data_IF_508440405123
#
_entry.id   IF_508440405123
#
_cell.length_a   1.000
_cell.length_b   1.000
_cell.length_c   1.000
_cell.angle_alpha   90.00
_cell.angle_beta   90.00
_cell.angle_gamma   90.00
#
_symmetry.space_group_name_H-M   'P 1'
#
loop_
_entity.id
_entity.type
_entity.pdbx_description
1 polymer ?
#
# COMPACT_ATOMS: atom_id res chain seq x y z
N UNK A 1 -18.40 14.56 -13.57
CA UNK A 1 -17.74 14.26 -12.54
C UNK A 1 -18.79 12.97 -11.68
N UNK A 2 -18.42 11.84 -11.54
CA UNK A 2 -19.51 10.58 -11.03
C UNK A 2 -19.51 11.26 -9.66
N UNK A 3 -18.46 11.14 -9.12
CA UNK A 3 -18.59 11.55 -7.34
C UNK A 3 -18.24 12.37 -7.19
N UNK A 4 -18.79 14.08 -6.43
CA UNK A 4 -17.97 14.76 -5.81
C UNK A 4 -17.23 14.40 -4.89
N UNK A 5 -15.70 15.36 -4.32
CA UNK A 5 -14.82 14.88 -3.31
C UNK A 5 -15.53 14.44 -2.14
N UNK A 6 -15.35 14.22 -1.05
CA UNK A 6 -15.71 13.83 0.20
C UNK A 6 -15.67 15.15 0.96
N UNK A 7 -17.09 15.61 1.59
CA UNK A 7 -17.26 16.63 2.25
C UNK A 7 -18.00 17.88 1.58
N UNK A 8 -18.02 17.25 0.49
CA UNK A 8 -18.61 17.94 -0.78
C UNK A 8 -19.80 17.62 -1.26
N UNK A 9 -20.81 18.15 -1.91
CA UNK A 9 -21.98 17.30 -2.76
C UNK A 9 -21.95 18.27 -4.31
N UNK A 10 -22.23 17.33 -5.12
CA UNK A 10 -23.00 18.01 -6.34
C UNK A 10 -23.83 18.74 -6.92
N UNK A 11 -23.74 19.88 -6.90
CA UNK A 11 -25.74 20.11 -7.14
C UNK A 11 -25.46 20.98 -8.47
N UNK A 12 -26.37 21.17 -9.53
CA UNK A 12 -25.97 21.81 -10.64
C UNK A 12 -25.23 22.00 -11.13
N UNK A 13 -24.44 21.21 -11.01
CA UNK A 13 -22.57 21.53 -11.72
C UNK A 13 -21.93 22.22 -10.70
N UNK A 14 -22.49 22.74 -9.58
CA UNK A 14 -21.27 23.71 -8.13
C UNK A 14 -21.56 22.32 -7.54
N UNK A 15 -20.20 22.90 -6.18
CA UNK A 15 -19.58 21.85 -5.45
C UNK A 15 -20.10 22.80 -4.13
N UNK A 16 -20.89 22.43 -3.74
CA UNK A 16 -21.48 22.46 -2.14
C UNK A 16 -20.94 21.73 -0.33
N UNK A 17 -21.12 22.50 0.24
CA UNK A 17 -20.18 21.73 1.23
C UNK A 17 -21.45 20.89 2.11
N UNK A 18 -20.92 19.65 2.46
CA UNK A 18 -21.93 18.33 2.62
C UNK A 18 -21.48 18.70 4.24
N UNK A 19 -22.77 19.38 5.20
CA UNK A 19 -22.53 19.67 6.72
C UNK A 19 -22.40 17.66 7.08
N UNK A 20 -22.99 16.88 6.76
CA UNK A 20 -22.68 15.53 7.35
C UNK A 20 -21.02 15.45 7.29
N UNK A 21 -20.26 15.73 6.30
CA UNK A 21 -19.28 15.15 6.24
C UNK A 21 -17.88 16.70 6.11
N UNK A 22 -18.51 17.45 6.49
CA UNK A 22 -17.46 18.61 6.46
C UNK A 22 -16.80 19.01 7.87
N UNK A 23 -17.34 18.27 9.22
CA UNK A 23 -16.51 17.96 10.27
C UNK A 23 -15.50 16.92 10.10
N UNK A 24 -15.49 16.21 10.03
CA UNK A 24 -14.79 15.25 9.33
C UNK A 24 -12.96 15.71 8.66
N UNK A 25 -13.73 16.37 7.61
CA UNK A 25 -12.49 17.19 6.99
C UNK A 25 -11.63 17.76 7.86
N UNK A 26 -12.62 18.83 8.55
CA UNK A 26 -11.89 19.82 9.37
C UNK A 26 -10.70 19.43 10.64
N UNK A 27 -11.41 17.72 11.01
CA UNK A 27 -10.60 16.91 12.54
C UNK A 27 -9.56 16.63 11.99
N UNK A 28 -9.75 16.26 10.14
CA UNK A 28 -8.23 15.41 9.43
C UNK A 28 -7.35 16.38 9.18
N UNK A 29 -7.77 17.59 8.70
CA UNK A 29 -6.74 18.85 8.79
C UNK A 29 -6.40 19.06 10.25
N UNK A 30 -7.13 19.48 11.18
CA UNK A 30 -6.63 19.72 12.88
C UNK A 30 -5.52 18.87 13.16
N UNK A 31 -6.18 17.57 13.31
CA UNK A 31 -5.44 16.55 13.72
C UNK A 31 -4.12 16.46 13.11
N UNK A 32 -3.83 16.55 12.29
CA UNK A 32 -2.92 16.16 10.94
C UNK A 32 -1.96 17.32 11.29
N UNK A 33 -1.84 18.53 11.68
CA UNK A 33 -1.15 19.30 11.18
C UNK A 33 -0.71 20.06 13.30
N UNK A 34 -2.01 20.00 14.28
CA UNK A 34 -1.18 20.08 15.42
C UNK A 34 -1.26 19.02 16.31
N UNK A 35 -1.20 17.26 15.42
CA UNK A 35 -0.43 16.19 16.43
C UNK A 35 0.86 15.72 15.42
N UNK A 36 1.20 14.74 16.18
CA UNK A 36 2.48 14.02 16.12
C UNK A 36 1.92 12.90 15.00
N UNK A 37 0.87 12.97 15.15
CA UNK A 37 0.20 11.84 13.96
C UNK A 37 0.41 11.95 12.54
N UNK A 38 0.64 11.04 11.49
CA UNK A 38 0.84 10.64 10.43
C UNK A 38 -0.82 10.12 9.99
N UNK A 39 -0.75 9.90 8.66
CA UNK A 39 -1.73 9.67 7.84
C UNK A 39 -2.63 8.36 8.66
N UNK A 40 -2.02 7.58 8.97
CA UNK A 40 -2.39 6.36 9.35
C UNK A 40 -2.59 5.79 10.87
N UNK A 41 -2.46 7.63 11.21
CA UNK A 41 -2.36 7.77 12.78
C UNK A 41 -4.37 8.47 12.82
N UNK A 42 -4.14 9.32 11.74
CA UNK A 42 -5.45 10.19 11.75
C UNK A 42 -6.38 9.15 12.07
N UNK A 43 -6.22 8.60 10.50
CA UNK A 43 -7.29 7.25 10.27
C UNK A 43 -8.02 6.52 11.18
N UNK A 44 -6.85 6.12 12.51
CA UNK A 44 -7.23 5.66 13.40
C UNK A 44 -8.02 5.77 14.80
N UNK A 45 -7.47 7.21 14.90
CA UNK A 45 -8.20 8.16 15.49
C UNK A 45 -9.45 8.19 14.96
N UNK A 46 -10.06 8.34 13.89
CA UNK A 46 -12.08 9.17 13.32
C UNK A 46 -11.95 7.42 13.37
N UNK A 47 -11.66 6.71 12.97
CA UNK A 47 -12.13 5.10 13.67
C UNK A 47 -12.61 4.69 15.04
N UNK A 48 -11.97 5.34 15.80
CA UNK A 48 -11.60 4.89 17.26
C UNK A 48 -13.10 6.12 17.52
N UNK A 49 -12.82 7.09 17.07
CA UNK A 49 -14.10 7.62 17.44
C UNK A 49 -15.29 7.74 17.56
N UNK A 50 -15.22 6.70 16.40
CA UNK A 50 -16.59 6.16 15.47
C UNK A 50 -17.21 6.53 14.82
N UNK A 51 -16.82 8.00 13.97
CA UNK A 51 -16.49 8.08 12.34
C UNK A 51 -16.68 7.12 11.13
N UNK A 52 -17.90 7.11 10.63
CA UNK A 52 -18.32 5.78 9.85
C UNK A 52 -18.88 7.07 8.56
N UNK A 53 -17.78 6.39 7.38
CA UNK A 53 -17.95 7.17 5.96
C UNK A 53 -19.74 6.67 5.45
N UNK A 54 -20.34 7.88 4.56
CA UNK A 54 -21.38 7.19 3.75
C UNK A 54 -20.97 6.74 2.79
N UNK A 55 -20.95 5.35 2.44
CA UNK A 55 -20.82 4.20 1.25
C UNK A 55 -21.44 5.11 0.24
N UNK A 56 -20.05 4.98 -1.11
CA UNK A 56 -20.93 5.73 -1.94
C UNK A 56 -20.48 5.04 -2.74
N UNK A 57 -21.06 4.78 -4.44
CA UNK A 57 -21.52 3.64 -4.91
C UNK A 57 -20.29 2.90 -5.45
N UNK A 58 -19.35 3.08 -5.44
CA UNK A 58 -18.21 2.01 -4.79
C UNK A 58 -17.89 1.27 -3.55
N UNK A 59 -18.32 2.50 -2.82
CA UNK A 59 -17.75 2.38 -1.38
C UNK A 59 -17.84 1.13 -1.23
N UNK A 60 -17.25 0.32 -0.31
CA UNK A 60 -17.26 -1.11 0.31
C UNK A 60 -16.89 -1.16 1.94
N UNK A 61 -16.41 -0.41 2.39
CA UNK A 61 -15.18 -0.14 3.35
C UNK A 61 -15.78 1.45 4.59
N UNK A 62 -17.05 1.35 5.73
CA UNK A 62 -17.25 2.64 6.15
C UNK A 62 -16.12 2.88 6.79
N UNK A 63 -15.26 2.58 7.17
CA UNK A 63 -13.86 2.99 8.13
C UNK A 63 -13.06 3.70 7.37
N UNK A 64 -11.72 4.31 7.86
CA UNK A 64 -11.65 5.47 7.12
C UNK A 64 -9.81 4.98 7.31
N UNK A 65 -9.43 4.90 6.07
CA UNK A 65 -7.94 4.36 5.60
C UNK A 65 -7.02 5.13 5.49
N UNK A 66 -6.22 5.10 5.83
CA UNK A 66 -4.70 6.09 5.67
C UNK A 66 -4.31 6.47 4.15
N UNK A 67 -5.11 5.78 2.89
CA UNK A 67 -4.60 5.71 1.79
C UNK A 67 -6.39 7.03 1.82
N UNK A 68 -7.33 6.91 2.26
CA UNK A 68 -8.54 7.74 2.37
C UNK A 68 -7.78 9.48 2.81
N UNK A 69 -7.48 9.35 4.04
CA UNK A 69 -7.18 10.07 4.92
C UNK A 69 -5.56 10.87 4.10
N UNK A 70 -4.80 9.90 3.30
CA UNK A 70 -3.63 11.29 2.46
C UNK A 70 -4.58 11.72 0.87
N UNK A 71 -5.70 10.77 0.41
CA UNK A 71 -6.21 11.69 -0.34
C UNK A 71 -6.81 12.69 -0.17
N UNK A 72 -7.25 12.79 1.19
CA UNK A 72 -7.88 14.36 1.71
C UNK A 72 -7.07 15.52 1.59
N UNK A 73 -5.92 15.14 2.47
CA UNK A 73 -4.73 16.15 2.61
C UNK A 73 -4.12 16.61 1.30
N UNK A 74 -4.13 15.38 0.39
CA UNK A 74 -3.35 16.08 -0.86
C UNK A 74 -3.99 16.74 -1.54
N UNK A 75 -5.01 16.91 -1.76
CA UNK A 75 -6.42 17.62 -2.27
C UNK A 75 -6.74 18.63 -2.26
N UNK A 76 -6.36 19.97 -3.53
CA UNK A 76 -6.79 21.42 -3.32
C UNK A 76 -8.05 21.51 -3.37
N UNK A 77 -9.03 20.78 -3.45
CA UNK A 77 -10.44 21.48 -3.52
C UNK A 77 -10.73 21.55 -1.99
N UNK A 78 -10.05 21.12 -1.54
CA UNK A 78 -10.54 21.71 0.25
C UNK A 78 -10.38 22.83 0.10
N UNK A 79 -9.01 23.40 0.08
CA UNK A 79 -8.91 25.20 -0.20
C UNK A 79 -9.19 25.64 -0.91
N UNK A 80 -10.54 25.52 -1.95
CA UNK A 80 -11.63 26.15 -2.89
C UNK A 80 -10.61 26.32 -4.58
N UNK A 81 -9.20 25.52 -4.52
CA UNK A 81 -8.35 25.30 -5.65
C UNK A 81 -9.06 23.74 -6.13
N UNK A 82 -9.15 23.96 -7.72
CA UNK A 82 -9.48 22.73 -8.03
C UNK A 82 -7.84 22.53 -9.25
N UNK A 83 -7.75 21.25 -9.14
CA UNK A 83 -6.54 20.61 -9.81
C UNK A 83 -6.93 19.73 -10.79
N UNK A 84 -6.42 19.74 -12.47
CA UNK A 84 -6.86 19.21 -13.41
C UNK A 84 -5.43 17.98 -13.61
N UNK A 85 -5.74 16.91 -14.16
CA UNK A 85 -4.81 15.85 -14.52
C UNK A 85 -3.68 15.19 -13.15
N UNK A 86 -4.24 15.45 -12.15
CA UNK A 86 -3.28 14.53 -10.72
C UNK A 86 -3.27 13.37 -11.09
N UNK A 87 -4.08 12.56 -11.99
CA UNK A 87 -3.98 11.30 -11.91
C UNK A 87 -3.80 11.03 -13.88
N UNK A 88 -3.12 9.93 -14.17
CA UNK A 88 -3.01 9.65 -15.59
C UNK A 88 -3.44 8.61 -15.43
N UNK A 89 -3.53 7.89 -16.70
CA UNK A 89 -3.97 6.40 -16.49
C UNK A 89 -2.75 5.79 -17.55
N UNK A 90 -2.04 5.00 -17.29
CA UNK A 90 -0.64 4.58 -18.18
C UNK A 90 -1.21 2.93 -18.77
N UNK A 91 -0.29 2.80 -19.67
CA UNK A 91 -0.38 0.92 -19.75
C UNK A 91 0.65 0.84 -18.94
N UNK A 92 0.76 -0.12 -18.34
CA UNK A 92 1.41 -1.42 -17.52
C UNK A 92 2.14 -2.23 -18.61
N UNK A 93 3.68 -1.46 -18.39
CA UNK A 93 4.48 -2.58 -19.18
C UNK A 93 4.80 -3.88 -19.00
N UNK A 94 4.91 -4.94 -20.13
CA UNK A 94 4.69 -6.62 -19.77
C UNK A 94 2.64 -7.10 -20.18
N UNK A 95 2.43 -6.28 -20.19
CA UNK A 95 0.75 -6.21 -20.28
C UNK A 95 0.19 -6.08 -21.78
N UNK A 96 -0.78 -6.77 -21.90
CA UNK A 96 -1.21 -6.46 -22.83
C UNK A 96 -2.28 -5.21 -22.68
N UNK A 97 -3.48 -5.64 -21.56
CA UNK A 97 -4.66 -4.70 -21.72
C UNK A 97 -4.66 -3.97 -20.19
N UNK A 98 -3.48 -3.92 -19.39
CA UNK A 98 -3.80 -3.24 -17.78
C UNK A 98 -3.42 -2.25 -17.90
N UNK A 99 -4.23 -1.62 -17.19
CA UNK A 99 -3.60 0.24 -17.04
C UNK A 99 -3.66 0.32 -15.76
N UNK A 100 -2.76 1.19 -15.01
CA UNK A 100 -2.36 1.83 -13.97
C UNK A 100 -2.56 2.92 -14.20
N UNK A 101 -3.05 3.37 -13.03
CA UNK A 101 -2.92 4.88 -12.56
C UNK A 101 -1.61 5.56 -11.76
N UNK A 102 -0.93 6.61 -12.66
CA UNK A 102 0.24 7.13 -11.87
C UNK A 102 -0.47 8.75 -11.55
N UNK A 103 0.30 8.89 -10.03
CA UNK A 103 0.59 10.13 -10.00
C UNK A 103 0.95 11.20 -10.49
N UNK A 104 0.80 12.08 -10.98
CA UNK A 104 1.67 13.42 -12.17
C UNK A 104 2.01 14.07 -10.95
N UNK A 105 3.21 14.82 -11.18
CA UNK A 105 4.12 15.39 -9.99
C UNK A 105 4.00 16.97 -9.99
N UNK A 106 3.69 17.42 -11.44
CA UNK A 106 3.25 18.75 -11.70
C UNK A 106 1.70 18.44 -12.56
N UNK A 107 0.67 19.59 -12.00
CA UNK A 107 -0.58 19.33 -12.76
C UNK A 107 -1.00 21.01 -12.14
N UNK A 108 -1.52 21.68 -13.46
CA UNK A 108 -2.26 22.69 -12.89
C UNK A 108 -3.21 22.82 -12.06
N UNK A 109 -3.35 23.94 -11.15
CA UNK A 109 -3.79 24.19 -10.50
C UNK A 109 -4.53 25.82 -10.58
N UNK A 110 -6.32 25.61 -10.53
CA UNK A 110 -6.74 27.04 -10.86
C UNK A 110 -7.98 26.94 -9.59
N UNK A 111 -8.12 28.65 -9.47
CA UNK A 111 -9.35 28.79 -8.85
C UNK A 111 -10.33 28.31 -8.82
N UNK A 112 -11.62 27.53 -7.73
CA UNK A 112 -12.65 26.85 -7.46
C UNK A 112 -13.35 28.32 -7.47
N UNK A 113 -14.87 27.55 -8.00
CA UNK A 113 -15.99 28.63 -7.64
C UNK A 113 -16.37 28.17 -6.34
N UNK A 114 -16.47 26.99 -5.86
CA UNK A 114 -16.49 26.17 -4.38
C UNK A 114 -16.27 26.70 -2.89
N UNK A 115 -16.73 27.25 -2.13
CA UNK A 115 -16.20 27.36 -1.06
C UNK A 115 -15.33 26.43 -0.57
N UNK A 116 -14.13 27.13 -0.21
CA UNK A 116 -13.20 25.82 0.91
C UNK A 116 -13.52 25.70 2.25
N UNK A 117 -13.31 24.25 2.66
CA UNK A 117 -13.43 24.01 3.88
C UNK A 117 -12.38 24.31 4.67
N UNK A 118 -11.03 24.50 3.89
CA UNK A 118 -9.90 24.63 5.12
C UNK A 118 -8.95 25.62 4.25
N UNK A 119 -8.26 27.06 5.21
CA UNK A 119 -7.72 27.94 5.39
C UNK A 119 -6.31 27.29 4.47
N UNK A 120 -6.25 28.20 3.20
CA UNK A 120 -4.71 28.29 2.57
C UNK A 120 -3.76 27.68 3.43
N UNK A 121 -3.65 28.08 4.43
CA UNK A 121 -2.41 28.57 5.28
C UNK A 121 -2.31 27.24 5.80
N UNK A 122 -3.49 26.58 6.87
CA UNK A 122 -3.53 25.09 6.93
C UNK A 122 -3.52 24.22 5.92
N UNK A 123 -3.53 24.51 4.84
CA UNK A 123 -3.34 23.39 4.04
C UNK A 123 -2.04 23.26 3.33
N UNK A 124 -1.10 24.36 3.64
CA UNK A 124 0.08 24.66 3.31
C UNK A 124 1.21 24.08 4.35
N UNK A 125 0.79 23.85 5.82
CA UNK A 125 1.03 23.46 6.87
C UNK A 125 0.88 22.07 6.34
N UNK A 126 -0.29 21.57 6.53
CA UNK A 126 -0.07 20.06 5.97
C UNK A 126 0.19 19.67 4.80
N UNK A 127 0.73 20.38 3.85
CA UNK A 127 1.51 19.76 3.03
C UNK A 127 3.30 19.85 3.13
N UNK A 128 3.36 21.02 4.16
CA UNK A 128 4.99 20.64 4.47
C UNK A 128 4.97 19.92 5.61
N UNK A 129 4.36 19.38 6.56
CA UNK A 129 4.36 18.32 7.06
C UNK A 129 4.39 17.11 6.22
N UNK A 130 3.51 16.27 5.18
CA UNK A 130 3.46 15.54 4.44
C UNK A 130 4.68 15.68 3.62
N UNK A 131 5.86 16.47 3.11
CA UNK A 131 7.00 16.48 2.63
C UNK A 131 7.75 16.08 3.79
N UNK A 132 7.79 16.45 4.63
CA UNK A 132 8.68 15.62 6.14
C UNK A 132 8.53 14.62 6.50
N UNK A 133 7.28 13.57 6.36
CA UNK A 133 6.83 12.68 6.29
C UNK A 133 6.78 11.36 5.61
N UNK A 134 7.22 12.28 4.01
CA UNK A 134 7.06 11.15 3.04
C UNK A 134 8.59 11.09 2.82
N UNK A 135 9.43 11.12 3.64
CA UNK A 135 10.87 10.71 3.39
C UNK A 135 10.50 8.86 3.63
N UNK A 136 10.34 8.64 2.20
CA UNK A 136 10.49 6.71 1.92
C UNK A 136 12.26 6.46 2.99
N UNK A 137 12.06 5.49 3.83
CA UNK A 137 13.34 5.20 4.00
C UNK A 137 13.74 4.01 2.57
N UNK A 138 14.27 4.01 1.66
CA UNK A 138 14.79 3.07 1.12
C UNK A 138 14.88 2.00 1.77
N UNK A 139 14.28 1.25 1.27
CA UNK A 139 14.63 -0.67 1.08
C UNK A 139 15.56 -0.62 0.98
N UNK A 140 16.51 -0.50 2.09
CA UNK A 140 18.14 -0.90 1.76
C UNK A 140 17.55 -2.82 1.90
N UNK A 141 17.56 -3.24 0.90
CA UNK A 141 17.86 -5.04 1.17
C UNK A 141 19.19 -4.67 1.50
N UNK A 142 19.49 -5.54 2.57
CA UNK A 142 20.31 -6.26 3.60
C UNK A 142 21.22 -7.43 2.54
N UNK A 143 22.07 -7.09 1.71
CA UNK A 143 22.56 -8.02 0.86
C UNK A 143 22.98 -9.04 1.31
N UNK A 144 23.18 -9.18 2.69
CA UNK A 144 23.59 -10.19 3.66
C UNK A 144 22.65 -10.78 4.39
N UNK A 145 21.25 -10.71 4.25
CA UNK A 145 20.24 -11.06 4.77
C UNK A 145 19.06 -11.12 3.80
N UNK A 146 18.71 -12.62 3.51
CA UNK A 146 17.68 -12.90 2.39
C UNK A 146 16.19 -13.17 3.61
N UNK A 147 14.94 -12.81 3.22
CA UNK A 147 14.02 -13.66 3.83
C UNK A 147 13.30 -14.43 2.54
N UNK A 148 14.01 -15.73 2.39
CA UNK A 148 13.61 -16.43 1.43
C UNK A 148 11.90 -16.82 1.41
N UNK A 149 11.25 -16.91 2.48
CA UNK A 149 10.08 -17.51 2.20
C UNK A 149 8.90 -16.50 2.75
N UNK A 150 9.36 -15.33 2.34
CA UNK A 150 8.78 -13.86 2.52
C UNK A 150 7.44 -13.81 1.51
N UNK A 151 6.38 -13.91 1.91
CA UNK A 151 5.55 -13.81 0.58
C UNK A 151 4.60 -15.19 0.28
N UNK A 152 5.68 -16.46 0.24
CA UNK A 152 5.58 -17.64 0.25
C UNK A 152 4.39 -17.94 1.21
N UNK A 153 5.00 -17.95 2.23
CA UNK A 153 4.34 -18.66 3.48
C UNK A 153 3.20 -17.93 3.73
N UNK A 154 1.93 -18.97 3.75
CA UNK A 154 0.66 -18.30 4.74
C UNK A 154 0.08 -18.01 5.86
N UNK A 155 -0.32 -17.07 6.08
CA UNK A 155 -1.36 -17.18 7.64
C UNK A 155 -2.27 -18.29 7.94
N UNK A 156 -2.03 -19.02 8.75
CA UNK A 156 -3.12 -19.99 9.36
C UNK A 156 -4.21 -19.48 9.29
N UNK A 157 -4.09 -17.93 10.30
CA UNK A 157 -5.67 -17.73 10.66
C UNK A 157 -6.96 -16.70 9.53
N UNK A 158 -5.90 -16.35 8.23
CA UNK A 158 -6.32 -15.34 7.68
C UNK A 158 -6.19 -15.45 5.86
N UNK A 159 -5.12 -16.44 6.08
CA UNK A 159 -4.67 -17.00 4.19
C UNK A 159 -3.56 -16.36 3.24
N UNK A 160 -3.59 -14.94 4.18
CA UNK A 160 -2.78 -13.65 3.69
C UNK A 160 -1.17 -14.36 3.66
N UNK A 161 -0.28 -13.86 2.57
CA UNK A 161 1.22 -14.11 3.10
C UNK A 161 1.75 -13.27 3.83
N UNK A 162 2.55 -14.15 4.89
CA UNK A 162 3.51 -13.96 5.79
C UNK A 162 4.82 -13.20 5.17
N UNK A 163 5.09 -12.26 5.83
CA UNK A 163 6.62 -11.16 5.63
C UNK A 163 7.85 -11.36 6.16
N UNK A 164 8.70 -11.28 5.80
CA UNK A 164 10.13 -11.64 6.89
C UNK A 164 10.19 -9.93 7.27
N UNK A 165 10.82 -9.82 8.95
CA UNK A 165 11.13 -8.68 9.53
C UNK A 165 11.83 -9.28 10.22
N UNK A 166 13.10 -8.00 10.65
CA UNK A 166 14.04 -7.69 11.83
C UNK A 166 13.74 -7.09 13.00
N UNK A 167 13.75 -7.48 14.14
CA UNK A 167 13.46 -7.52 15.24
C UNK A 167 15.17 -6.92 16.15
N UNK A 168 15.41 -5.54 15.92
CA UNK A 168 17.29 -5.34 15.61
C UNK A 168 17.17 -4.79 17.48
N UNK A 169 18.51 -5.69 17.66
CA UNK A 169 19.02 -5.69 18.86
C UNK A 169 19.04 -4.02 20.00
N UNK A 170 18.12 -3.87 20.79
CA UNK A 170 18.29 -2.29 21.32
C UNK A 170 18.92 -2.48 22.67
N UNK A 171 20.13 -3.32 23.09
CA UNK A 171 20.76 -3.40 23.72
C UNK A 171 22.28 -4.42 23.49
N UNK A 172 23.59 -4.09 24.01
CA UNK A 172 24.43 -4.90 23.58
C UNK A 172 24.60 -5.99 23.83
N UNK A 173 23.44 -7.22 24.95
CA UNK A 173 23.15 -8.24 24.85
C UNK A 173 22.34 -8.93 24.17
N UNK A 174 21.41 -8.08 23.31
CA UNK A 174 20.46 -8.46 22.49
C UNK A 174 21.15 -8.76 21.10
N UNK A 175 20.79 -10.06 21.22
CA UNK A 175 20.60 -10.54 19.08
C UNK A 175 19.44 -9.78 18.17
N UNK A 176 20.22 -9.75 17.09
CA UNK A 176 19.42 -9.31 15.63
C UNK A 176 18.75 -10.37 15.80
N UNK A 177 17.21 -10.45 15.32
CA UNK A 177 16.10 -11.52 15.59
C UNK A 177 15.79 -11.44 14.05
N UNK A 178 15.20 -12.58 13.17
CA UNK A 178 14.64 -12.40 11.86
C UNK A 178 13.61 -13.33 12.09
N UNK A 179 12.71 -12.83 11.41
CA UNK A 179 11.48 -13.94 11.49
C UNK A 179 10.26 -13.63 10.38
N UNK A 180 9.36 -14.11 10.64
CA UNK A 180 7.74 -13.75 9.55
C UNK A 180 6.60 -13.73 10.60
N UNK A 181 6.17 -12.80 10.16
CA UNK A 181 5.10 -12.13 10.63
C UNK A 181 3.47 -11.78 9.93
N UNK A 182 2.26 -11.95 10.29
CA UNK A 182 1.28 -11.41 9.47
C UNK A 182 1.38 -9.98 9.86
N UNK A 183 1.14 -9.58 8.56
CA UNK A 183 0.68 -7.74 8.04
C UNK A 183 -0.49 -7.36 8.64
N UNK A 184 -1.84 -8.45 8.69
CA UNK A 184 -2.96 -8.15 8.57
C UNK A 184 -3.14 -7.82 10.38
N UNK A 185 -2.45 -8.20 11.39
CA UNK A 185 -2.36 -7.85 12.99
C UNK A 185 -2.79 -6.29 13.28
N UNK A 186 -2.07 -5.42 12.28
CA UNK A 186 -2.59 -4.27 12.07
C UNK A 186 -2.80 -3.55 11.17
N UNK A 187 -4.12 -2.98 10.82
CA UNK A 187 -4.90 -2.66 9.72
C UNK A 187 -5.65 -1.14 10.66
N UNK A 188 -5.85 -0.20 9.91
CA UNK A 188 -6.85 0.97 10.33
C UNK A 188 -7.82 0.42 10.14
N UNK A 189 -8.21 -0.18 9.34
CA UNK A 189 -9.42 -0.59 9.04
C UNK A 189 -10.40 -1.74 9.66
N UNK A 190 -10.05 -2.44 10.66
CA UNK A 190 -10.44 -3.43 11.60
C UNK A 190 -10.47 -4.55 10.99
N UNK A 191 -10.10 -5.10 9.69
CA UNK A 191 -9.54 -6.30 9.38
C UNK A 191 -8.33 -7.11 10.14
N UNK A 192 -8.57 -6.95 11.59
CA UNK A 192 -7.61 -7.33 12.27
C UNK A 192 -7.26 -9.58 12.08
N UNK A 193 -6.20 -9.91 11.83
CA UNK A 193 -6.04 -11.15 12.12
C UNK A 193 -5.53 -11.38 13.49
N UNK A 194 -6.09 -12.68 14.14
CA UNK A 194 -5.87 -12.95 15.67
C UNK A 194 -4.10 -13.53 15.47
N UNK A 195 -3.71 -14.13 14.22
CA UNK A 195 -2.40 -14.17 14.81
C UNK A 195 -1.34 -13.46 14.93
N UNK A 196 -0.89 -13.76 16.20
CA UNK A 196 0.33 -12.39 16.84
C UNK A 196 1.41 -13.25 17.26
N UNK A 197 1.87 -14.58 16.38
CA UNK A 197 2.96 -15.67 16.25
C UNK A 197 3.99 -15.06 15.65
N UNK A 198 5.44 -14.28 16.12
CA UNK A 198 6.41 -14.42 14.98
C UNK A 198 7.27 -15.12 15.09
N UNK A 199 6.71 -16.06 14.13
CA UNK A 199 7.90 -17.28 13.18
C UNK A 199 9.19 -16.54 12.96
N UNK A 200 10.11 -17.79 13.76
CA UNK A 200 11.66 -17.51 13.78
C UNK A 200 12.04 -17.93 12.26
N UNK A 201 13.17 -17.21 11.63
CA UNK A 201 13.24 -17.47 10.38
C UNK A 201 13.96 -18.79 10.23
N UNK A 202 15.20 -18.74 10.73
CA UNK A 202 16.09 -20.28 10.90
C UNK A 202 15.38 -21.56 10.91
N UNK A 203 14.39 -21.28 11.75
CA UNK A 203 13.48 -22.77 12.26
C UNK A 203 12.93 -23.29 10.92
N UNK A 204 12.11 -22.22 10.56
CA UNK A 204 11.33 -22.13 9.59
C UNK A 204 11.78 -22.64 8.24
N UNK A 205 12.83 -21.63 7.91
CA UNK A 205 13.63 -21.82 6.29
C UNK A 205 13.98 -23.90 6.42
N UNK A 206 14.47 -24.30 8.08
CA UNK A 206 15.28 -25.27 7.70
C UNK A 206 13.92 -26.02 7.93
N UNK A 207 12.66 -26.37 8.63
CA UNK A 207 11.51 -26.80 8.36
C UNK A 207 11.39 -27.44 6.75
N UNK A 208 11.22 -25.89 5.88
CA UNK A 208 10.76 -25.83 4.68
C UNK A 208 11.86 -26.62 3.97
N UNK A 209 13.01 -26.38 3.86
CA UNK A 209 14.14 -26.77 3.39
C UNK A 209 14.33 -28.36 3.37
N UNK A 210 13.97 -29.54 4.72
CA UNK A 210 13.54 -30.57 4.98
C UNK A 210 12.39 -31.19 3.87
N UNK A 211 11.28 -30.63 4.46
CA UNK A 211 10.15 -31.15 3.56
C UNK A 211 10.53 -31.27 1.92
N UNK A 212 10.83 -29.93 1.38
CA UNK A 212 11.98 -29.83 -0.01
C UNK A 212 12.65 -31.03 -0.30
N UNK A 213 13.08 -31.08 0.72
CA UNK A 213 14.40 -32.26 0.20
C UNK A 213 13.61 -33.38 0.77
N UNK A 214 12.55 -34.36 1.06
CA UNK A 214 11.78 -35.51 1.22
C UNK A 214 10.81 -35.66 -0.33
N UNK A 215 10.58 -34.48 -0.24
CA UNK A 215 9.85 -34.26 -1.45
C UNK A 215 10.54 -34.64 -2.85
N UNK A 216 11.69 -34.42 -2.90
CA UNK A 216 12.25 -33.84 -4.00
C UNK A 216 13.19 -35.72 -3.97
N UNK A 217 13.48 -35.91 -2.94
CA UNK A 217 14.05 -37.74 -2.84
C UNK A 217 13.19 -38.86 -3.17
N UNK A 218 11.53 -38.28 -3.28
CA UNK A 218 10.90 -39.44 -3.36
C UNK A 218 10.50 -39.57 -4.90
N UNK A 219 10.66 -40.91 -5.64
CA UNK A 219 10.75 -41.11 -7.34
C UNK A 219 9.46 -39.90 -7.97
N UNK A 220 8.12 -40.76 -7.18
CA UNK A 220 7.07 -40.41 -7.58
C UNK A 220 7.59 -38.38 -8.10
N UNK A 221 7.47 -37.89 -6.80
CA UNK A 221 7.59 -36.35 -6.83
C UNK A 221 8.50 -36.08 -8.22
N UNK A 222 10.17 -36.78 -8.61
CA UNK A 222 10.80 -36.13 -9.44
C UNK A 222 10.32 -36.62 -10.75
N UNK A 223 9.58 -37.47 -11.20
CA UNK A 223 8.81 -37.99 -12.46
C UNK A 223 7.88 -36.99 -12.64
N UNK A 224 6.38 -36.63 -12.00
CA UNK A 224 5.48 -35.23 -11.95
C UNK A 224 6.33 -34.30 -12.45
N UNK A 225 7.68 -33.99 -11.54
CA UNK A 225 8.34 -32.46 -12.06
C UNK A 225 8.64 -32.65 -13.40
N UNK A 226 9.46 -33.67 -13.53
CA UNK A 226 10.34 -33.80 -15.29
C UNK A 226 9.06 -33.88 -15.99
N UNK A 227 8.14 -34.19 -15.87
CA UNK A 227 6.81 -34.61 -16.59
C UNK A 227 6.08 -32.45 -16.98
N UNK A 228 6.30 -32.07 -16.11
CA UNK A 228 5.64 -31.11 -16.19
C UNK A 228 6.97 -29.90 -16.94
N UNK A 229 8.31 -30.12 -16.43
CA UNK A 229 9.20 -28.81 -17.00
C UNK A 229 9.57 -29.57 -18.25
N UNK A 230 9.30 -30.44 -18.80
CA UNK A 230 9.52 -30.76 -20.55
C UNK A 230 8.37 -30.41 -21.65
N UNK A 231 7.24 -29.32 -20.20
CA UNK A 231 6.22 -29.23 -20.96
C UNK A 231 5.52 -27.69 -21.35
N UNK A 232 6.55 -26.79 -20.60
CA UNK A 232 6.13 -25.66 -19.89
C UNK A 232 6.98 -24.22 -20.40
N UNK A 233 8.18 -24.74 -20.84
CA UNK A 233 9.16 -23.94 -20.49
C UNK A 233 9.45 -23.44 -22.52
N UNK A 234 8.61 -22.93 -23.02
CA UNK A 234 8.77 -21.84 -24.69
C UNK A 234 10.40 -20.85 -24.30
N UNK A 235 11.58 -21.38 -24.53
CA UNK A 235 12.43 -20.22 -24.47
C UNK A 235 12.86 -19.81 -25.63
N UNK A 236 12.03 -20.13 -26.75
CA UNK A 236 12.20 -19.06 -27.97
C UNK A 236 12.44 -17.62 -27.77
N UNK A 237 11.95 -17.24 -26.83
CA UNK A 237 11.73 -15.55 -26.91
C UNK A 237 13.58 -15.32 -25.81
N UNK A 238 13.89 -16.37 -25.15
CA UNK A 238 15.04 -15.91 -24.66
C UNK A 238 15.87 -15.81 -25.57
N UNK A 239 16.64 -17.39 -26.67
CA UNK A 239 17.01 -17.54 -27.30
C UNK A 239 17.22 -16.52 -28.18
N UNK A 240 16.60 -16.23 -28.92
CA UNK A 240 16.19 -14.53 -29.90
C UNK A 240 16.59 -13.42 -29.35
N UNK A 241 16.66 -13.34 -28.08
CA UNK A 241 17.69 -12.65 -27.08
C UNK A 241 18.91 -12.65 -27.26
N UNK A 242 19.30 -13.61 -26.46
CA UNK A 242 20.58 -14.10 -26.75
C UNK A 242 21.16 -14.04 -28.33
N UNK A 243 20.71 -14.58 -29.14
CA UNK A 243 21.20 -14.30 -30.93
C UNK A 243 21.46 -12.59 -31.07
N UNK A 244 20.61 -12.24 -30.64
CA UNK A 244 20.22 -10.61 -30.85
C UNK A 244 21.30 -10.17 -29.82
N UNK A 245 21.63 -10.40 -29.14
CA UNK A 245 22.56 -9.35 -27.82
C UNK A 245 24.00 -10.12 -28.15
N UNK A 246 24.13 -11.38 -28.74
CA UNK A 246 25.63 -12.23 -29.29
C UNK A 246 26.15 -11.28 -31.03
N UNK A 247 24.79 -11.06 -31.38
CA UNK A 247 25.18 -9.89 -33.02
C UNK A 247 25.97 -8.98 -32.40
N UNK A 248 25.53 -8.14 -31.25
CA UNK A 248 25.60 -6.80 -31.46
C UNK A 248 27.11 -6.89 -30.63
N UNK A 249 28.35 -7.65 -30.17
CA UNK A 249 29.46 -8.11 -29.90
C UNK A 249 29.90 -8.32 -30.69
#
# INVERSE_FOLDING_TARGET
>A
IRDSPYGYRLEKGELLIAEDEVDVIRTIFDRYIHTNDGVSGVAKYLNRQGFVKKLRQNGTIPGFSASFVKSIIDNPVYMGKIAYGRRRTEKKIGTRNEMHVVEQSEFPVYEGKHEAIISEEDWNLAQEKRKVNAYRREKVNDPTHAHILSGILKCPCCGKSLYGNIAKAHSKDKKTRYYYYCKNTVTPTGHECTFRLNIEQTEMNRMVASIISAMVSNPRFADAIKAKIGSAVDTNDLEKQLEALQAQL
#
